data_IF_061157369861
#
_entry.id   IF_061157369861
#
_cell.length_a   1.000
_cell.length_b   1.000
_cell.length_c   1.000
_cell.angle_alpha   90.00
_cell.angle_beta   90.00
_cell.angle_gamma   90.00
#
_symmetry.space_group_name_H-M   'P 1'
#
loop_
_entity.id
_entity.type
_entity.pdbx_description
1 polymer ?
#
# COMPACT_ATOMS: atom_id res chain seq x y z
N UNK A 1 0.98 19.88 5.35
CA UNK A 1 -0.20 19.29 5.20
C UNK A 1 -0.54 17.85 5.30
N UNK A 2 -1.36 17.68 6.09
CA UNK A 2 -1.81 16.54 6.58
C UNK A 2 -2.14 15.50 5.40
N UNK A 3 -1.73 14.35 5.20
CA UNK A 3 -2.09 13.56 4.11
C UNK A 3 -3.58 12.95 4.61
N UNK A 4 -4.18 13.66 3.59
CA UNK A 4 -5.80 13.05 3.84
C UNK A 4 -5.49 11.63 4.13
N UNK A 5 -6.78 11.12 5.70
CA UNK A 5 -7.17 9.48 5.79
C UNK A 5 -7.14 8.69 4.18
N UNK A 6 -8.11 9.26 3.65
CA UNK A 6 -8.14 8.18 2.34
C UNK A 6 -6.91 8.37 1.60
N UNK A 7 -6.11 8.87 1.18
CA UNK A 7 -4.50 8.26 0.84
C UNK A 7 -3.59 7.49 1.83
N UNK A 8 -3.87 7.62 2.79
CA UNK A 8 -3.36 6.44 3.75
C UNK A 8 -4.30 5.12 3.81
N UNK A 9 -5.11 5.19 3.31
CA UNK A 9 -6.13 3.76 3.00
C UNK A 9 -5.36 3.70 1.85
N UNK A 10 -5.70 4.46 0.84
CA UNK A 10 -5.34 3.79 -0.63
C UNK A 10 -4.05 3.14 -0.89
N UNK A 11 -2.87 3.54 0.02
CA UNK A 11 -1.23 3.11 0.06
C UNK A 11 -1.38 1.85 0.70
N UNK A 12 -2.22 1.76 2.11
CA UNK A 12 -2.54 0.77 2.61
C UNK A 12 -3.13 -1.03 1.88
N UNK A 13 -4.29 -0.22 0.79
CA UNK A 13 -5.22 -1.38 0.03
C UNK A 13 -4.14 -1.52 -1.33
N UNK A 14 -3.03 -0.72 -1.60
CA UNK A 14 -2.24 -1.13 -2.44
C UNK A 14 -1.21 -1.99 -1.62
N UNK A 15 -0.22 -2.05 -0.65
CA UNK A 15 0.14 -2.77 0.40
C UNK A 15 -0.13 -3.96 0.29
N UNK A 16 -1.59 -3.80 0.00
CA UNK A 16 -2.28 -5.64 0.72
C UNK A 16 -2.33 -6.02 -1.00
N UNK A 17 -2.53 -5.73 -1.84
CA UNK A 17 -3.10 -6.12 -2.58
C UNK A 17 -2.10 -6.49 -3.38
N UNK A 18 -0.57 -6.07 -2.91
CA UNK A 18 0.76 -6.13 -3.80
C UNK A 18 0.84 -7.76 -3.31
N UNK A 19 0.66 -7.74 -1.79
CA UNK A 19 0.78 -9.10 -1.30
C UNK A 19 0.35 -10.16 -1.72
N UNK A 20 -0.73 -9.98 -1.68
CA UNK A 20 -1.89 -10.93 -2.93
C UNK A 20 -1.25 -11.72 -4.24
N UNK A 21 -1.64 -13.19 -4.66
CA UNK A 21 -1.52 -13.36 -5.69
C UNK A 21 -1.86 -12.51 -6.96
N UNK A 22 -3.46 -11.69 -6.46
CA UNK A 22 -3.93 -11.15 -7.62
C UNK A 22 -3.78 -9.28 -7.37
N UNK A 23 -2.54 -9.22 -7.79
CA UNK A 23 -1.89 -7.90 -8.15
C UNK A 23 -2.45 -6.75 -8.77
N UNK A 24 -3.28 -6.35 -7.88
CA UNK A 24 -4.34 -4.63 -8.64
C UNK A 24 -3.46 -3.72 -9.19
N UNK A 25 -3.24 -3.77 -10.25
CA UNK A 25 -2.79 -2.42 -11.27
C UNK A 25 -3.28 -0.63 -9.71
N UNK A 26 -2.14 0.03 -9.91
CA UNK A 26 -2.15 1.28 -9.03
C UNK A 26 -3.08 2.30 -9.43
N UNK A 27 -3.51 2.00 -10.82
CA UNK A 27 -4.60 3.24 -11.43
C UNK A 27 -6.36 2.35 -11.23
N UNK A 28 -6.23 1.08 -11.07
CA UNK A 28 -8.21 0.39 -10.69
C UNK A 28 -7.69 0.97 -9.18
N UNK A 29 -6.98 1.20 -8.12
CA UNK A 29 -7.27 2.08 -6.87
C UNK A 29 -7.27 3.33 -6.65
N UNK A 30 -6.44 3.73 -7.84
CA UNK A 30 -6.63 5.49 -7.89
C UNK A 30 -8.04 5.72 -8.16
N UNK A 31 -8.65 4.72 -9.46
CA UNK A 31 -10.14 4.90 -9.52
C UNK A 31 -11.32 4.56 -8.38
N UNK A 32 -10.78 3.53 -7.66
CA UNK A 32 -11.59 2.90 -6.29
C UNK A 32 -11.48 4.20 -5.56
N UNK A 33 -10.47 5.06 -5.23
CA UNK A 33 -10.32 5.67 -4.10
C UNK A 33 -10.47 7.03 -4.44
N UNK A 34 -10.03 7.07 -5.72
CA UNK A 34 -10.57 8.71 -6.21
C UNK A 34 -9.35 9.33 -5.87
N UNK A 35 -8.27 8.76 -5.58
CA UNK A 35 -6.60 9.68 -4.87
C UNK A 35 -5.80 9.36 -6.15
N UNK A 36 -4.27 10.05 -6.57
CA UNK A 36 -3.95 10.19 -7.78
C UNK A 36 -3.18 8.95 -7.33
N UNK A 37 -2.49 8.42 -8.72
CA UNK A 37 -1.20 7.42 -8.54
C UNK A 37 -0.44 7.91 -7.69
N UNK A 38 0.40 8.62 -8.00
CA UNK A 38 1.64 9.79 -7.71
C UNK A 38 1.41 9.87 -6.18
N UNK A 39 -0.28 10.35 -5.62
CA UNK A 39 0.05 10.65 -3.92
C UNK A 39 -0.11 8.99 -3.46
N UNK A 40 -0.42 8.11 -3.87
CA UNK A 40 -0.49 6.73 -3.57
C UNK A 40 0.47 5.95 -3.12
N UNK A 41 1.56 6.24 -4.04
CA UNK A 41 2.75 5.73 -4.07
C UNK A 41 3.53 6.57 -3.21
N UNK A 42 3.72 7.75 -3.53
CA UNK A 42 4.00 8.54 -2.28
C UNK A 42 3.71 8.27 -0.79
N UNK A 43 2.33 8.13 -0.42
CA UNK A 43 2.14 7.62 0.93
C UNK A 43 2.77 6.28 0.58
N UNK A 44 2.49 5.28 0.05
CA UNK A 44 3.57 4.18 0.04
C UNK A 44 4.85 3.95 0.52
N UNK A 45 5.26 4.92 -0.12
CA UNK A 45 6.97 4.99 0.25
C UNK A 45 7.16 5.04 1.76
N UNK A 46 6.37 6.47 2.24
CA UNK A 46 6.45 6.57 4.08
C UNK A 46 5.95 5.52 4.39
N UNK A 47 4.84 4.77 3.99
CA UNK A 47 4.35 3.48 5.00
C UNK A 47 4.94 2.31 4.92
N UNK A 48 6.31 2.24 3.93
CA UNK A 48 6.78 0.76 3.55
C UNK A 48 8.05 0.40 5.26
N UNK A 49 8.07 1.43 5.49
CA UNK A 49 9.25 1.28 6.69
C UNK A 49 8.42 0.50 7.86
N UNK A 50 7.04 0.84 8.43
CA UNK A 50 5.92 0.94 8.94
C UNK A 50 5.07 -1.04 8.26
N UNK A 51 5.66 -0.97 7.16
CA UNK A 51 4.56 -2.11 6.72
C UNK A 51 4.62 -3.56 7.61
N UNK A 52 5.51 -3.91 8.36
CA UNK A 52 5.55 -4.68 9.41
C UNK A 52 5.13 -4.63 10.48
N UNK A 53 4.52 -3.60 11.06
CA UNK A 53 3.61 -2.85 11.98
C UNK A 53 2.38 -2.50 11.82
N UNK A 54 1.95 -2.82 10.33
CA UNK A 54 0.89 -2.06 9.80
C UNK A 54 0.20 -3.63 9.19
N UNK A 55 0.65 -4.26 8.82
CA UNK A 55 0.17 -5.76 8.63
C UNK A 55 0.23 -6.78 9.34
N UNK A 56 -0.77 -7.30 10.16
CA UNK A 56 -0.53 -8.42 11.43
C UNK A 56 0.00 -9.63 10.52
N UNK A 57 0.66 -10.17 11.31
CA UNK A 57 1.74 -11.54 11.20
C UNK A 57 0.76 -12.71 10.29
N UNK A 58 -0.66 -12.42 10.95
CA UNK A 58 -1.62 -13.11 10.69
C UNK A 58 -1.97 -13.22 8.84
N UNK A 59 -1.52 -12.31 8.27
CA UNK A 59 -2.17 -11.73 6.68
C UNK A 59 -0.90 -12.05 6.15
N UNK A 60 0.42 -11.08 6.25
CA UNK A 60 1.80 -11.83 5.62
C UNK A 60 2.65 -11.62 6.63
N UNK A 61 3.65 -12.63 6.31
CA UNK A 61 5.26 -12.96 6.95
C UNK A 61 5.86 -11.06 6.65
N UNK A 62 6.95 -10.98 7.26
CA UNK A 62 7.86 -10.50 7.27
C UNK A 62 9.01 -10.46 6.29
N UNK A 63 8.97 -11.79 5.92
CA UNK A 63 9.57 -12.08 4.01
C UNK A 63 8.16 -12.27 3.22
N UNK A 64 7.32 -12.09 3.22
CA UNK A 64 6.40 -11.61 2.14
C UNK A 64 6.30 -10.24 2.00
N UNK A 65 6.80 -9.02 2.99
CA UNK A 65 7.02 -7.98 2.96
C UNK A 65 8.31 -7.59 2.10
N UNK A 66 9.19 -8.58 2.10
CA UNK A 66 10.17 -8.01 0.88
C UNK A 66 10.22 -8.56 -0.39
N UNK A 67 9.27 -9.39 -0.29
CA UNK A 67 8.20 -9.46 -2.24
C UNK A 67 7.85 -8.13 -2.25
N UNK A 68 7.56 -7.13 -1.87
CA UNK A 68 6.59 -5.93 -2.06
C UNK A 68 7.65 -5.14 -2.70
N UNK A 69 7.35 -4.23 -3.77
CA UNK A 69 8.15 -3.86 -4.80
C UNK A 69 8.87 -2.78 -3.58
N UNK A 70 10.27 -3.09 -3.70
CA UNK A 70 11.24 -1.42 -3.07
C UNK A 70 10.57 -0.54 -3.70
N UNK A 71 10.31 0.94 -3.36
CA UNK A 71 9.52 2.13 -4.31
C UNK A 71 10.26 3.41 -4.81
#
# INVERSE_FOLDING_TARGET
CRRSPISIAAAVIYMITQLSEDKKPLKDISLATGVAEGTIRNSYKDLYPYAARLIPNSYAKEEDLKNLCTP
#
